data_IF_073854440438
#
_entry.id   IF_073854440438
#
_cell.length_a   1.000
_cell.length_b   1.000
_cell.length_c   1.000
_cell.angle_alpha   90.00
_cell.angle_beta   90.00
_cell.angle_gamma   90.00
#
_symmetry.space_group_name_H-M   'P 1'
#
loop_
_entity.id
_entity.type
_entity.pdbx_description
1 polymer ?
#
# COMPACT_ATOMS: atom_id res chain seq x y z
N UNK A 1 -17.26 1.00 -2.79
CA UNK A 1 -17.21 1.65 -1.29
C UNK A 1 -15.84 1.93 -1.58
N UNK A 2 -15.18 3.15 -0.93
CA UNK A 2 -13.76 3.23 -1.02
C UNK A 2 -13.42 3.45 0.67
N UNK A 3 -11.79 3.14 0.94
CA UNK A 3 -11.19 3.36 2.01
C UNK A 3 -9.94 4.09 1.83
N UNK A 4 -9.44 4.97 2.85
CA UNK A 4 -8.19 5.16 2.90
C UNK A 4 -7.31 4.57 4.12
N UNK A 5 -5.89 4.84 4.09
CA UNK A 5 -5.05 4.48 5.40
C UNK A 5 -4.17 5.45 5.06
N UNK A 6 -3.37 6.10 6.08
CA UNK A 6 -2.38 7.08 5.96
C UNK A 6 -1.56 7.00 7.56
N UNK A 7 -0.02 6.99 7.05
CA UNK A 7 0.63 6.77 8.01
C UNK A 7 2.02 7.15 7.45
N UNK A 8 2.61 8.11 9.35
CA UNK A 8 4.06 8.63 8.67
C UNK A 8 5.06 7.99 9.73
N UNK A 9 5.89 7.33 9.53
CA UNK A 9 7.46 6.98 9.97
C UNK A 9 8.52 6.88 9.65
N UNK A 10 9.29 6.70 10.20
CA UNK A 10 10.65 6.87 9.44
C UNK A 10 11.52 5.42 9.75
N UNK A 11 10.58 4.14 9.60
CA UNK A 11 10.46 3.13 9.43
C UNK A 11 9.72 2.70 8.12
N UNK A 12 9.82 1.44 7.03
CA UNK A 12 8.88 0.73 6.49
C UNK A 12 7.76 0.62 7.02
N UNK A 13 7.08 1.56 6.46
CA UNK A 13 5.45 1.92 6.62
C UNK A 13 4.28 1.07 5.41
N UNK A 14 5.04 0.45 4.43
CA UNK A 14 4.20 -0.36 3.89
C UNK A 14 3.55 -1.59 3.95
N UNK A 15 4.23 -2.28 4.91
CA UNK A 15 3.50 -3.35 5.63
C UNK A 15 1.59 -2.72 6.57
N UNK A 16 1.90 -1.78 6.95
CA UNK A 16 1.12 -1.34 7.87
C UNK A 16 -0.02 -0.91 7.07
N UNK A 17 0.36 -0.28 5.79
CA UNK A 17 -0.49 0.45 5.12
C UNK A 17 -1.82 -0.55 4.15
N UNK A 18 -0.86 -1.74 4.00
CA UNK A 18 -1.79 -3.07 3.15
C UNK A 18 -2.54 -3.84 4.16
N UNK A 19 -1.78 -3.78 5.61
CA UNK A 19 -2.73 -4.54 7.03
C UNK A 19 -4.04 -3.90 7.45
N UNK A 20 -3.72 -2.07 7.06
CA UNK A 20 -4.71 -1.36 7.17
C UNK A 20 -5.99 -1.43 6.13
N UNK A 21 -5.53 -1.55 4.85
CA UNK A 21 -6.13 -1.62 3.29
C UNK A 21 -7.11 -2.71 4.10
N UNK A 22 -6.30 -4.12 4.27
CA UNK A 22 -7.27 -5.37 4.17
C UNK A 22 -8.40 -5.46 5.62
N UNK A 23 -8.32 -4.79 6.37
CA UNK A 23 -9.39 -4.07 7.53
C UNK A 23 -10.72 -3.36 7.08
N UNK A 24 -9.81 -2.34 6.11
CA UNK A 24 -11.30 -2.11 5.26
C UNK A 24 -11.97 -2.92 4.14
N UNK A 25 -11.22 -4.19 4.06
CA UNK A 25 -11.75 -4.69 2.88
C UNK A 25 -13.01 -5.30 2.92
N UNK A 26 -13.77 -5.80 3.97
CA UNK A 26 -14.97 -5.84 4.42
C UNK A 26 -16.10 -4.99 3.60
N UNK A 27 -15.76 -3.77 3.32
CA UNK A 27 -16.57 -3.27 2.67
C UNK A 27 -16.84 -2.58 1.04
N UNK A 28 -15.99 -3.73 0.56
CA UNK A 28 -16.10 -4.47 -0.82
C UNK A 28 -15.54 -3.20 -1.59
N UNK A 29 -14.13 -3.90 -2.28
CA UNK A 29 -13.12 -3.16 -3.09
C UNK A 29 -12.93 -4.17 -4.25
N UNK A 30 -12.97 -3.05 -5.74
CA UNK A 30 -12.96 -3.28 -6.84
C UNK A 30 -11.01 -3.54 -7.21
N UNK A 31 -10.85 -2.26 -6.24
CA UNK A 31 -8.99 -2.04 -6.71
C UNK A 31 -8.45 -1.25 -5.68
N UNK A 32 -6.94 -1.63 -5.33
CA UNK A 32 -6.44 -1.41 -4.15
C UNK A 32 -5.02 -0.66 -4.73
N UNK A 33 -4.27 0.04 -3.91
CA UNK A 33 -3.37 0.59 -3.92
C UNK A 33 -2.68 1.23 -2.76
N UNK A 34 -1.07 2.15 -3.20
CA UNK A 34 -0.63 2.45 -2.64
C UNK A 34 0.62 3.33 -2.73
N UNK A 35 0.82 4.50 -1.99
CA UNK A 35 1.68 5.80 -2.67
C UNK A 35 2.73 5.75 -1.33
N UNK A 36 3.99 5.76 -1.55
CA UNK A 36 4.65 6.27 -0.54
C UNK A 36 6.14 7.35 -0.68
N UNK A 37 6.59 8.14 -0.16
CA UNK A 37 7.70 8.68 -0.49
C UNK A 37 9.09 7.64 -0.20
N UNK A 38 10.29 7.25 -0.79
CA UNK A 38 10.74 6.84 -0.57
C UNK A 38 12.30 8.01 0.06
N UNK A 39 13.61 7.82 1.07
CA UNK A 39 14.30 8.52 1.79
C UNK A 39 14.74 9.23 0.54
N UNK A 40 14.83 9.62 -0.68
CA UNK A 40 15.45 10.24 -2.03
C UNK A 40 13.96 11.64 -2.03
N UNK A 41 13.06 11.32 -1.46
CA UNK A 41 11.47 12.22 -1.37
C UNK A 41 10.81 12.02 -3.08
N UNK A 42 11.45 10.52 -3.70
CA UNK A 42 10.41 10.20 -4.75
C UNK A 42 9.37 9.34 -3.81
N UNK A 43 8.42 10.25 -4.83
CA UNK A 43 6.90 9.35 -4.91
C UNK A 43 6.71 7.72 -5.48
N UNK A 44 6.84 6.72 -5.38
CA UNK A 44 6.70 5.62 -5.81
C UNK A 44 5.28 4.77 -5.22
N UNK A 45 4.55 4.79 -6.62
CA UNK A 45 3.10 3.60 -6.56
C UNK A 45 3.07 2.30 -6.96
N UNK A 46 2.09 1.94 -6.28
CA UNK A 46 1.66 0.34 -6.89
C UNK A 46 0.21 0.62 -6.60
N UNK A 47 -0.68 0.05 -7.32
CA UNK A 47 -1.99 -0.04 -7.79
C UNK A 47 -2.37 -1.49 -8.62
N UNK A 48 -3.20 -2.47 -8.27
CA UNK A 48 -3.89 -3.07 -9.00
C UNK A 48 -5.35 -3.30 -8.84
N UNK A 49 -6.30 -4.03 -9.73
CA UNK A 49 -7.40 -4.01 -9.95
C UNK A 49 -7.55 -5.66 -9.14
N UNK A 50 -8.99 -5.73 -8.05
CA UNK A 50 -9.29 -6.17 -7.69
C UNK A 50 -8.35 -6.42 -6.18
N UNK A 51 -8.56 -7.34 -5.27
CA UNK A 51 -8.57 -7.32 -3.53
C UNK A 51 -6.88 -6.94 -3.53
N UNK A 52 -7.00 -6.80 -1.96
CA UNK A 52 -5.87 -6.06 -1.27
C UNK A 52 -4.50 -6.96 -1.00
N UNK A 53 -5.42 -7.96 -1.61
CA UNK A 53 -4.47 -9.48 -1.56
C UNK A 53 -3.50 -9.19 -3.20
N UNK A 54 -4.22 -9.01 -3.92
CA UNK A 54 -3.51 -8.89 -5.62
C UNK A 54 -2.61 -7.86 -5.28
N UNK A 55 -2.56 -6.70 -4.93
CA UNK A 55 -1.57 -5.63 -3.88
C UNK A 55 -0.64 -6.03 -3.47
N UNK A 56 -0.89 -6.54 -2.71
CA UNK A 56 0.71 -7.54 -1.59
C UNK A 56 1.45 -8.03 -2.43
N UNK A 57 0.88 -8.85 -3.50
CA UNK A 57 1.04 -9.78 -4.37
C UNK A 57 2.40 -9.01 -5.12
N UNK A 58 1.76 -7.62 -5.40
CA UNK A 58 2.52 -7.21 -6.62
C UNK A 58 3.96 -5.74 -5.73
N UNK A 59 3.53 -5.90 -4.70
CA UNK A 59 4.34 -5.21 -3.70
C UNK A 59 5.39 -6.34 -3.74
N UNK A 60 5.00 -7.80 -3.37
CA UNK A 60 6.61 -8.33 -2.82
C UNK A 60 7.38 -8.55 -4.24
N UNK A 61 6.39 -8.86 -5.43
CA UNK A 61 7.18 -8.96 -6.47
C UNK A 61 8.21 -7.70 -7.26
N UNK A 62 7.53 -6.61 -7.10
CA UNK A 62 8.48 -5.51 -7.40
C UNK A 62 8.10 -4.17 -6.25
N UNK A 63 9.45 -4.68 -5.28
CA UNK A 63 9.53 -4.27 -3.73
C UNK A 63 9.48 -2.67 -4.03
N UNK A 64 8.46 -1.93 -3.75
CA UNK A 64 8.12 -0.34 -3.34
C UNK A 64 9.06 0.15 -1.44
N UNK A 65 10.21 -0.45 -1.46
CA UNK A 65 10.68 0.00 -0.07
C UNK A 65 10.74 1.49 -0.18
N UNK A 66 10.29 1.81 1.23
CA UNK A 66 10.67 3.02 1.96
C UNK A 66 11.03 2.89 2.81
N UNK A 67 11.56 2.99 3.73
CA UNK A 67 13.02 4.22 3.71
C UNK A 67 14.39 4.10 4.01
N UNK A 68 15.02 3.62 2.97
CA UNK A 68 16.34 4.95 3.68
C UNK A 68 16.42 6.31 3.18
#
# INVERSE_FOLDING_TARGET
MCGIVGAIAQRDIVPVLVEGLRRLEYRGYDSAGVAVLNGSGELKRVRTVGKVQILQDAIDASPTHGPI
#
